data_IF_532168842168
#
_entry.id   IF_532168842168
#
_cell.length_a   1.000
_cell.length_b   1.000
_cell.length_c   1.000
_cell.angle_alpha   90.00
_cell.angle_beta   90.00
_cell.angle_gamma   90.00
#
_symmetry.space_group_name_H-M   'P 1'
#
loop_
_entity.id
_entity.type
_entity.pdbx_description
1 polymer ?
#
# COMPACT_ATOMS: atom_id res chain seq x y z
N UNK A 1 -19.97 20.02 18.85
CA UNK A 1 -20.24 18.37 18.05
C UNK A 1 -19.93 18.52 16.91
N UNK A 2 -19.61 19.48 16.01
CA UNK A 2 -19.65 19.33 14.25
C UNK A 2 -18.34 19.31 14.02
N UNK A 3 -16.77 19.90 14.92
CA UNK A 3 -15.42 19.28 15.57
C UNK A 3 -15.64 18.01 14.89
N UNK A 4 -15.84 17.06 15.43
CA UNK A 4 -15.30 15.71 16.03
C UNK A 4 -16.07 14.80 14.57
N UNK A 5 -17.21 15.27 13.84
CA UNK A 5 -17.96 14.92 13.01
C UNK A 5 -17.12 15.07 11.29
N UNK A 6 -15.99 16.75 11.58
CA UNK A 6 -15.02 16.26 10.48
C UNK A 6 -13.82 15.88 10.64
N UNK A 7 -13.34 15.63 12.12
CA UNK A 7 -12.26 14.74 12.15
C UNK A 7 -12.44 13.71 11.42
N UNK A 8 -13.64 12.43 12.03
CA UNK A 8 -14.00 11.65 11.45
C UNK A 8 -13.85 11.38 9.77
N UNK A 9 -15.27 12.03 9.47
CA UNK A 9 -15.08 12.11 8.12
C UNK A 9 -14.00 12.24 7.32
N UNK A 10 -12.40 13.30 7.53
CA UNK A 10 -11.55 13.62 7.03
C UNK A 10 -10.41 11.81 7.51
N UNK A 11 -10.93 11.41 8.33
CA UNK A 11 -10.00 10.02 8.37
C UNK A 11 -10.87 8.94 7.51
N UNK A 12 -11.78 9.20 7.68
CA UNK A 12 -12.46 7.74 6.63
C UNK A 12 -12.09 8.04 5.38
N UNK A 13 -12.41 9.24 4.84
CA UNK A 13 -11.85 9.44 3.51
C UNK A 13 -10.37 8.87 2.93
N UNK A 14 -9.74 9.86 4.18
CA UNK A 14 -8.15 9.53 3.75
C UNK A 14 -8.08 7.78 3.77
N UNK A 15 -8.32 7.05 4.94
CA UNK A 15 -8.63 5.25 4.69
C UNK A 15 -8.73 4.72 3.54
N UNK A 16 -9.83 5.49 2.68
CA UNK A 16 -11.13 5.28 1.83
C UNK A 16 -9.26 5.34 0.31
N UNK A 17 -8.85 6.70 0.44
CA UNK A 17 -7.76 7.00 -0.62
C UNK A 17 -6.91 5.93 -0.36
N UNK A 18 -6.48 5.81 0.40
CA UNK A 18 -5.37 4.66 0.46
C UNK A 18 -5.38 3.15 0.08
N UNK A 19 -6.93 3.02 0.69
CA UNK A 19 -7.01 1.31 0.35
C UNK A 19 -7.53 1.64 -1.43
N UNK A 20 -7.88 2.27 -1.97
CA UNK A 20 -8.36 2.51 -3.33
C UNK A 20 -6.73 2.53 -4.22
N UNK A 21 -6.01 3.19 -4.08
CA UNK A 21 -4.60 3.12 -4.36
C UNK A 21 -3.79 1.51 -3.76
N UNK A 22 -3.96 0.93 -2.73
CA UNK A 22 -3.95 -0.19 -2.59
C UNK A 22 -4.65 -1.17 -3.84
N UNK A 23 -5.71 -1.40 -4.44
CA UNK A 23 -6.36 -1.78 -4.98
C UNK A 23 -6.09 -1.65 -6.81
N UNK A 24 -6.09 -0.48 -6.61
CA UNK A 24 -5.77 0.16 -7.83
C UNK A 24 -4.22 -0.61 -8.66
N UNK A 25 -3.35 -0.34 -7.87
CA UNK A 25 -1.87 -1.24 -8.05
C UNK A 25 -2.35 -2.16 -8.00
N UNK A 26 -2.33 -3.30 -6.65
CA UNK A 26 -2.57 -4.96 -6.89
C UNK A 26 -3.40 -5.55 -7.92
N UNK A 27 -4.76 -4.82 -8.46
CA UNK A 27 -5.65 -5.14 -9.33
C UNK A 27 -4.84 -4.95 -10.94
N UNK A 28 -4.91 -3.51 -10.72
CA UNK A 28 -4.21 -3.28 -12.19
C UNK A 28 -3.09 -3.84 -13.08
N UNK A 29 -2.04 -4.43 -11.62
CA UNK A 29 -0.76 -5.73 -12.27
C UNK A 29 -1.48 -6.51 -12.83
N UNK A 30 -2.85 -6.68 -12.67
CA UNK A 30 -3.57 -8.20 -13.90
C UNK A 30 -4.01 -7.44 -14.81
N UNK A 31 -4.11 -5.89 -15.40
CA UNK A 31 -4.98 -5.29 -16.41
C UNK A 31 -6.70 -5.59 -16.07
N UNK A 32 -6.76 -5.80 -14.59
CA UNK A 32 -8.19 -6.01 -13.87
C UNK A 32 -8.86 -5.02 -13.41
N UNK A 33 -10.02 -4.44 -13.63
CA UNK A 33 -10.57 -2.97 -12.99
C UNK A 33 -11.38 -3.68 -12.23
N UNK A 34 -11.01 -3.82 -10.95
CA UNK A 34 -11.70 -4.21 -9.87
C UNK A 34 -13.22 -3.21 -9.44
N UNK A 35 -13.00 -2.16 -10.18
CA UNK A 35 -14.56 -1.34 -9.68
C UNK A 35 -15.39 -1.47 -10.68
N UNK A 36 -15.16 -2.08 -11.34
CA UNK A 36 -16.26 -3.09 -12.38
C UNK A 36 -17.22 -3.76 -12.13
N UNK A 37 -16.68 -4.62 -11.06
CA UNK A 37 -16.98 -6.17 -10.36
C UNK A 37 -17.28 -5.76 -9.12
N UNK A 38 -16.69 -5.16 -7.82
CA UNK A 38 -17.17 -4.86 -6.31
C UNK A 38 -18.30 -4.04 -6.25
N UNK A 39 -18.74 -4.11 -5.20
CA UNK A 39 -19.79 -3.16 -4.92
C UNK A 39 -19.06 -2.60 -3.46
N UNK A 40 -18.77 -1.44 -3.38
CA UNK A 40 -18.80 -0.17 -2.81
C UNK A 40 -18.20 -1.11 -0.91
N UNK A 41 -19.34 -2.04 -0.83
CA UNK A 41 -19.20 -2.27 0.68
C UNK A 41 -17.86 -4.04 0.75
N UNK A 42 -17.37 -3.92 -0.87
CA UNK A 42 -16.60 -5.04 -0.62
C UNK A 42 -15.00 -4.43 -0.59
N UNK A 43 -15.01 -3.28 -1.09
CA UNK A 43 -14.03 -2.11 -1.18
C UNK A 43 -13.90 -1.88 0.33
N UNK A 44 -14.50 -1.61 1.60
CA UNK A 44 -14.27 -1.53 2.65
C UNK A 44 -13.78 -2.67 3.65
N UNK A 45 -14.48 -3.95 3.35
CA UNK A 45 -13.73 -4.71 3.87
C UNK A 45 -12.55 -5.54 3.16
N UNK A 46 -12.30 -5.06 1.94
CA UNK A 46 -10.46 -4.97 1.60
C UNK A 46 -9.63 -3.89 2.20
N UNK A 47 -10.20 -2.30 2.06
CA UNK A 47 -9.61 -1.69 2.58
C UNK A 47 -8.62 -1.75 4.49
N UNK A 48 -10.00 -2.52 5.18
CA UNK A 48 -9.77 -2.59 7.04
C UNK A 48 -8.23 -3.21 6.93
N UNK A 49 -7.82 -4.69 6.43
CA UNK A 49 -6.16 -4.79 6.50
C UNK A 49 -5.11 -4.11 6.48
N UNK A 50 -5.11 -3.59 5.21
CA UNK A 50 -4.23 -2.61 5.00
C UNK A 50 -4.17 -0.99 5.70
N UNK A 51 -5.33 -0.55 6.19
CA UNK A 51 -5.56 0.37 6.91
C UNK A 51 -5.23 -0.11 8.21
N UNK A 52 -5.55 -1.00 8.84
CA UNK A 52 -4.28 -1.58 10.14
C UNK A 52 -3.48 -1.52 10.27
N UNK A 53 -2.75 -2.43 9.62
CA UNK A 53 -1.26 -2.42 9.23
C UNK A 53 -0.77 -1.02 9.45
N UNK A 54 -1.15 -0.06 8.59
CA UNK A 54 -0.66 1.27 7.95
C UNK A 54 -1.20 2.17 9.73
N UNK A 55 -2.20 1.88 10.40
CA UNK A 55 -2.09 2.94 11.66
C UNK A 55 -1.60 2.12 12.61
N UNK A 56 -1.42 0.62 12.63
CA UNK A 56 -0.25 0.29 13.80
C UNK A 56 0.66 0.43 13.28
N UNK A 57 1.47 0.27 11.74
CA UNK A 57 2.70 0.91 11.84
C UNK A 57 3.07 2.23 12.47
N UNK A 58 2.25 3.08 12.11
CA UNK A 58 2.15 4.70 12.71
C UNK A 58 2.58 4.69 14.05
N UNK A 59 1.27 3.98 14.81
CA UNK A 59 1.55 4.19 16.39
C UNK A 59 2.59 3.17 17.11
N UNK A 60 3.77 2.20 15.99
CA UNK A 60 4.75 1.75 16.60
C UNK A 60 5.70 2.52 16.00
N UNK A 61 5.43 3.41 14.95
CA UNK A 61 6.75 4.52 14.60
C UNK A 61 6.80 5.69 15.48
N UNK A 62 5.71 6.33 16.30
CA UNK A 62 5.37 6.92 16.67
C UNK A 62 6.15 6.98 17.92
N UNK A 63 5.85 5.39 18.59
CA UNK A 63 6.53 4.94 19.90
C UNK A 63 7.77 4.66 20.29
N UNK A 64 8.44 4.75 18.82
CA UNK A 64 9.70 4.58 18.77
C UNK A 64 10.58 5.69 18.64
N UNK A 65 10.09 6.70 18.12
CA UNK A 65 10.64 7.69 18.54
C UNK A 65 10.36 8.58 19.36
N UNK A 66 9.11 8.12 20.26
CA UNK A 66 9.02 8.83 21.84
C UNK A 66 10.04 8.32 22.62
N UNK A 67 10.61 6.73 22.43
CA UNK A 67 11.33 6.00 23.36
C UNK A 67 13.10 6.38 23.11
N UNK A 68 13.55 6.76 21.64
CA UNK A 68 14.41 6.88 21.29
C UNK A 68 14.55 8.35 21.36
N UNK A 69 14.07 9.57 21.40
CA UNK A 69 14.58 10.61 21.22
C UNK A 69 13.99 11.23 22.60
N UNK A 70 15.30 11.22 23.70
CA UNK A 70 14.34 11.69 24.87
C UNK A 70 13.51 13.62 24.41
N UNK A 71 13.03 13.64 25.64
CA UNK A 71 12.07 14.93 25.30
C UNK A 71 12.68 16.23 25.92
N UNK A 72 13.63 16.11 26.45
CA UNK A 72 14.74 17.08 26.52
C UNK A 72 15.99 17.61 25.15
N UNK A 73 15.77 16.62 24.51
CA UNK A 73 16.18 16.98 22.80
C UNK A 73 14.83 17.08 22.27
N UNK A 74 13.97 17.43 22.42
CA UNK A 74 12.59 17.90 21.62
C UNK A 74 12.64 19.25 21.79
N UNK A 75 12.52 19.55 23.36
CA UNK A 75 12.87 20.79 23.40
C UNK A 75 13.93 21.87 23.20
N UNK A 76 15.05 21.29 23.05
CA UNK A 76 15.84 22.01 22.47
C UNK A 76 16.19 22.45 20.54
N UNK A 77 15.27 21.13 19.82
CA UNK A 77 15.44 21.37 18.43
C UNK A 77 14.81 22.99 18.36
N UNK A 78 15.65 23.98 18.02
CA UNK A 78 15.05 25.22 18.03
C UNK A 78 14.19 24.79 16.14
N UNK A 79 13.45 25.39 15.90
CA UNK A 79 12.58 25.55 14.66
C UNK A 79 13.31 26.03 13.59
N UNK A 80 13.97 25.62 12.38
CA UNK A 80 14.75 25.74 11.80
C UNK A 80 14.05 26.75 11.10
N UNK A 81 15.18 27.88 11.20
CA UNK A 81 14.68 29.16 10.65
C UNK A 81 13.76 29.35 9.20
N UNK A 82 12.55 29.57 9.43
CA UNK A 82 11.69 29.36 8.12
C UNK A 82 12.00 29.95 6.90
N UNK A 83 12.24 29.14 6.00
CA UNK A 83 12.94 29.22 4.80
C UNK A 83 11.58 30.21 3.74
N UNK A 84 13.04 30.82 3.29
CA UNK A 84 11.73 32.10 2.19
C UNK A 84 10.72 31.58 2.04
N UNK A 85 9.50 32.46 1.11
CA UNK A 85 8.39 31.86 0.79
C UNK A 85 8.84 31.29 -0.68
N UNK A 86 9.56 31.22 -1.36
CA UNK A 86 9.99 31.22 -3.35
C UNK A 86 10.16 29.68 -2.41
N UNK A 87 11.65 29.23 -1.40
CA UNK A 87 11.95 28.54 -1.30
C UNK A 87 10.51 27.18 -0.97
N UNK A 88 9.92 27.55 -0.27
CA UNK A 88 8.38 26.75 0.43
C UNK A 88 7.94 26.43 -1.11
N UNK A 89 7.47 27.13 -2.27
CA UNK A 89 6.63 27.10 -3.12
C UNK A 89 7.96 25.86 -4.37
N UNK A 90 8.65 26.16 -4.35
CA UNK A 90 9.91 25.25 -5.49
C UNK A 90 9.99 23.57 -5.03
N UNK A 91 10.38 23.16 -4.10
CA UNK A 91 10.09 22.13 -2.86
C UNK A 91 9.45 21.06 -3.65
N UNK A 92 8.50 21.84 -3.07
CA UNK A 92 6.84 20.49 -3.64
C UNK A 92 7.12 20.04 -5.17
N UNK A 93 6.66 21.84 -5.57
CA UNK A 93 7.31 21.27 -7.25
C UNK A 93 7.76 20.30 -8.33
N UNK A 94 9.26 20.67 -7.46
CA UNK A 94 10.09 19.80 -7.80
C UNK A 94 9.80 18.47 -7.13
N UNK A 95 10.11 18.01 -6.13
CA UNK A 95 9.25 16.71 -5.86
C UNK A 95 8.14 15.67 -6.36
N UNK A 96 6.94 16.64 -6.67
CA UNK A 96 5.60 16.35 -7.48
C UNK A 96 6.41 15.63 -8.66
N UNK A 97 7.19 17.03 -9.32
CA UNK A 97 7.60 16.02 -11.11
C UNK A 97 8.64 15.24 -10.74
N UNK A 98 9.57 14.98 -9.57
CA UNK A 98 10.54 13.90 -9.71
C UNK A 98 9.78 12.70 -9.34
N UNK A 99 8.87 12.79 -8.79
CA UNK A 99 7.73 11.71 -8.78
C UNK A 99 7.46 11.14 -9.75
N UNK A 100 6.68 12.08 -10.19
CA UNK A 100 6.34 11.76 -12.10
C UNK A 100 7.19 11.10 -12.83
N UNK A 101 8.80 11.47 -12.72
CA UNK A 101 9.83 11.07 -13.36
C UNK A 101 9.98 9.29 -12.79
N UNK A 102 9.95 9.68 -11.50
CA UNK A 102 10.24 7.97 -10.86
C UNK A 102 9.29 7.01 -11.14
N UNK A 103 8.04 7.58 -11.20
CA UNK A 103 7.37 6.32 -11.85
C UNK A 103 7.00 6.28 -13.25
N UNK A 104 8.02 7.02 -13.63
CA UNK A 104 7.58 6.65 -15.68
C UNK A 104 9.19 5.92 -16.09
N UNK A 105 10.00 6.56 -15.45
CA UNK A 105 11.44 5.83 -15.68
C UNK A 105 12.16 4.64 -15.14
N UNK A 106 11.47 4.54 -13.66
CA UNK A 106 12.61 4.04 -12.68
C UNK A 106 12.27 2.41 -13.10
N UNK A 107 12.80 1.80 -12.76
CA UNK A 107 12.59 0.03 -12.63
C UNK A 107 11.38 -0.24 -11.52
N UNK A 108 10.33 -1.04 -11.84
CA UNK A 108 9.01 -1.21 -10.67
C UNK A 108 9.56 -1.24 -9.28
N UNK A 109 10.80 -2.12 -9.02
CA UNK A 109 11.06 -2.77 -7.63
C UNK A 109 11.74 -1.27 -6.56
N UNK A 110 12.48 -0.30 -7.65
CA UNK A 110 13.05 0.50 -6.66
C UNK A 110 12.14 1.73 -7.07
N UNK A 111 10.71 2.40 -7.66
CA UNK A 111 9.80 3.02 -7.61
C UNK A 111 9.30 3.39 -6.12
N UNK A 112 8.97 2.69 -5.39
CA UNK A 112 8.13 2.91 -4.11
C UNK A 112 9.74 3.50 -3.12
N UNK A 113 10.55 2.72 -2.88
CA UNK A 113 11.63 3.21 -1.76
C UNK A 113 12.03 4.99 -2.57
N UNK A 114 12.45 4.83 -3.87
CA UNK A 114 12.45 6.42 -4.14
C UNK A 114 11.65 7.37 -3.96
N UNK A 115 10.64 7.28 -4.49
CA UNK A 115 9.36 7.89 -4.02
C UNK A 115 8.77 8.65 -2.70
N UNK A 116 9.68 7.55 -1.97
CA UNK A 116 9.19 7.79 -0.06
C UNK A 116 10.53 8.86 0.31
N UNK A 117 11.27 8.91 -0.54
CA UNK A 117 12.82 9.43 -0.23
C UNK A 117 12.02 11.17 -0.71
N UNK A 118 11.56 10.68 -1.80
CA UNK A 118 11.54 12.37 -2.69
C UNK A 118 9.72 12.99 -1.93
N UNK A 119 9.40 12.45 -1.08
CA UNK A 119 8.28 12.86 0.06
C UNK A 119 8.74 13.36 1.02
N UNK A 120 10.30 13.02 1.50
CA UNK A 120 10.40 13.80 2.73
C UNK A 120 10.69 15.19 3.13
N UNK A 121 11.59 16.15 1.79
CA UNK A 121 11.18 17.12 1.47
C UNK A 121 9.97 17.64 1.23
N UNK A 122 9.28 17.24 0.49
CA UNK A 122 7.72 17.69 0.78
C UNK A 122 6.93 17.91 1.99
N UNK A 123 7.56 16.82 2.83
CA UNK A 123 6.71 16.52 3.78
C UNK A 123 7.31 17.95 5.02
N UNK A 124 8.61 17.59 5.03
CA UNK A 124 9.17 19.00 5.40
C UNK A 124 8.58 20.07 5.47
N UNK A 125 8.35 20.42 4.03
CA UNK A 125 7.83 22.10 3.81
C UNK A 125 6.62 21.96 4.00
N UNK A 126 5.38 21.00 4.29
CA UNK A 126 4.17 20.88 4.63
C UNK A 126 4.03 20.69 6.09
N UNK A 127 4.98 20.31 6.56
CA UNK A 127 5.32 20.60 8.43
C UNK A 127 5.00 22.07 8.84
N UNK A 128 5.74 23.15 8.04
CA UNK A 128 5.67 24.16 8.10
C UNK A 128 4.37 24.98 8.14
N UNK A 129 3.38 24.83 6.75
CA UNK A 129 2.58 25.39 6.82
C UNK A 129 1.35 25.97 7.95
N UNK A 130 1.26 27.21 8.12
CA UNK A 130 0.45 27.75 9.05
C UNK A 130 -0.51 26.82 9.83
N UNK A 131 -1.39 26.05 8.86
CA UNK A 131 -2.77 25.80 9.12
C UNK A 131 -2.17 24.43 9.91
N UNK A 132 -1.29 23.68 9.60
CA UNK A 132 -0.66 22.48 9.91
C UNK A 132 0.01 22.90 12.02
N UNK A 133 1.14 24.07 11.46
CA UNK A 133 1.47 24.50 13.02
C UNK A 133 0.08 24.67 13.69
N UNK A 134 -0.74 25.02 13.58
CA UNK A 134 -2.25 25.60 14.19
C UNK A 134 -2.19 24.35 15.17
N UNK A 135 -2.80 23.34 14.23
CA UNK A 135 -2.98 21.88 14.80
C UNK A 135 -2.39 21.44 15.50
N UNK A 136 -1.07 21.15 14.96
CA UNK A 136 -0.19 20.69 16.43
C UNK A 136 1.60 21.28 16.01
N UNK A 137 1.35 21.69 17.58
CA UNK A 137 2.60 22.76 17.87
C UNK A 137 3.89 22.42 17.71
N UNK A 138 3.68 20.72 18.40
CA UNK A 138 5.04 20.08 18.18
C UNK A 138 5.93 20.07 17.05
N UNK A 139 7.02 20.65 16.61
CA UNK A 139 7.95 20.29 15.74
C UNK A 139 7.87 18.65 15.17
N UNK A 140 8.12 17.97 15.82
CA UNK A 140 8.64 16.64 15.57
C UNK A 140 6.85 15.89 15.68
N UNK A 141 6.33 16.51 16.28
CA UNK A 141 4.49 15.01 16.23
C UNK A 141 4.49 16.34 14.34
N UNK A 142 4.57 17.26 14.35
CA UNK A 142 4.23 17.66 13.67
C UNK A 142 4.66 17.19 12.06
N UNK A 143 6.27 17.14 11.89
CA UNK A 143 6.47 16.39 10.71
C UNK A 143 6.29 15.00 10.75
N UNK A 144 6.24 14.29 11.32
CA UNK A 144 6.15 12.87 11.67
C UNK A 144 4.96 12.26 11.31
N UNK A 145 3.43 13.04 11.79
CA UNK A 145 2.11 13.32 11.28
C UNK A 145 2.46 13.40 9.63
N UNK A 146 2.60 14.91 9.54
CA UNK A 146 2.65 15.03 7.84
C UNK A 146 3.82 13.73 6.89
N UNK A 147 4.75 13.45 7.31
CA UNK A 147 5.66 12.42 6.95
C UNK A 147 4.71 11.34 6.87
N UNK A 148 4.18 10.80 7.57
CA UNK A 148 3.66 9.82 7.64
C UNK A 148 1.93 9.65 6.62
N UNK A 149 1.50 10.72 7.03
CA UNK A 149 0.41 10.68 5.87
C UNK A 149 0.51 11.17 4.81
N UNK A 150 1.75 11.31 4.23
CA UNK A 150 2.08 10.90 2.83
C UNK A 150 3.06 9.93 2.43
N UNK A 151 3.25 9.41 3.43
CA UNK A 151 4.04 8.16 2.97
C UNK A 151 3.23 6.68 2.69
N UNK A 152 2.08 6.79 3.36
CA UNK A 152 0.64 5.61 3.55
C UNK A 152 0.13 5.67 2.82
N UNK A 153 -0.24 6.52 1.54
CA UNK A 153 -0.46 5.80 0.01
C UNK A 153 0.67 5.47 -0.48
N UNK A 154 1.76 5.81 0.02
CA UNK A 154 3.02 5.17 -1.22
C UNK A 154 2.82 3.28 -1.05
N UNK A 155 2.79 3.30 0.47
CA UNK A 155 3.10 2.12 1.61
C UNK A 155 2.15 1.41 0.75
N UNK A 156 1.13 1.83 0.54
CA UNK A 156 -0.13 1.27 0.21
C UNK A 156 -0.03 0.75 -1.04
N UNK A 157 0.30 1.82 -2.20
CA UNK A 157 1.11 1.11 -3.45
C UNK A 157 1.69 0.01 -3.64
N UNK A 158 3.51 0.63 -3.14
CA UNK A 158 3.97 -0.40 -2.69
C UNK A 158 3.97 -1.98 -2.09
N UNK A 159 3.11 -2.31 -1.70
CA UNK A 159 2.44 -3.52 -0.85
C UNK A 159 1.33 -3.99 -1.46
N UNK A 160 0.98 -3.17 -2.45
CA UNK A 160 -0.27 -3.82 -3.77
C UNK A 160 0.46 -4.37 -4.45
N UNK A 161 1.31 -3.55 -5.13
CA UNK A 161 2.56 -4.06 -6.25
C UNK A 161 3.33 -5.55 -5.76
N UNK A 162 3.62 -5.22 -4.58
CA UNK A 162 4.60 -6.73 -4.25
C UNK A 162 3.54 -8.17 -3.97
N UNK A 163 2.28 -7.59 -3.29
CA UNK A 163 1.28 -8.87 -3.28
C UNK A 163 0.99 -9.46 -4.92
N UNK A 164 0.86 -8.61 -5.55
CA UNK A 164 0.35 -8.90 -7.11
C UNK A 164 1.68 -9.41 -7.59
N UNK A 165 2.89 -8.71 -7.48
CA UNK A 165 4.31 -9.79 -7.70
C UNK A 165 4.22 -11.07 -7.40
N UNK A 166 3.71 -11.47 -6.05
CA UNK A 166 3.97 -13.20 -5.52
C UNK A 166 2.74 -13.71 -6.39
N UNK A 167 1.72 -13.47 -6.47
CA UNK A 167 0.98 -14.05 -7.39
C UNK A 167 1.34 -14.11 -8.41
N UNK A 168 1.68 -13.45 -9.32
CA UNK A 168 2.13 -13.56 -10.69
C UNK A 168 3.47 -14.75 -10.70
N UNK A 169 4.45 -14.57 -9.82
CA UNK A 169 5.42 -15.32 -9.29
C UNK A 169 5.38 -16.92 -9.06
N UNK A 170 3.92 -16.99 -8.36
CA UNK A 170 3.34 -18.08 -8.08
C UNK A 170 4.28 -18.95 -6.56
N UNK A 171 4.42 -17.45 -5.47
CA UNK A 171 5.02 -17.45 -4.79
C UNK A 171 3.75 -17.22 -3.42
N UNK A 172 2.52 -17.30 -3.89
CA UNK A 172 1.70 -16.81 -2.81
C UNK A 172 1.30 -17.84 -1.81
N UNK A 173 1.07 -17.54 -0.43
CA UNK A 173 0.39 -18.91 0.78
C UNK A 173 0.03 -19.73 0.14
N UNK A 174 -0.95 -19.55 -0.81
CA UNK A 174 -2.50 -20.57 -1.37
C UNK A 174 -2.10 -20.47 -2.57
N UNK A 175 -2.43 -21.59 -3.48
CA UNK A 175 -2.39 -22.60 -4.50
C UNK A 175 -4.06 -23.08 -4.63
N UNK A 176 -4.24 -23.13 -5.64
CA UNK A 176 -5.62 -23.51 -6.51
C UNK A 176 -5.25 -25.27 -7.09
N UNK A 177 -5.72 -26.24 -6.45
CA UNK A 177 -6.02 -27.50 -6.69
C UNK A 177 -6.29 -27.49 -8.33
N UNK A 178 -5.79 -28.78 -8.84
CA UNK A 178 -6.39 -28.64 -10.30
C UNK A 178 -7.89 -29.65 -9.93
N UNK A 179 -8.35 -29.74 -9.06
CA UNK A 179 -9.86 -30.76 -9.33
C UNK A 179 -10.83 -29.86 -9.34
N UNK A 180 -12.42 -30.35 -9.10
CA UNK A 180 -13.00 -29.50 -9.50
C UNK A 180 -13.12 -28.63 -10.88
N UNK A 181 -13.81 -27.68 -10.30
CA UNK A 181 -14.22 -26.46 -11.23
C UNK A 181 -12.39 -26.09 -12.13
N UNK A 182 -11.37 -26.49 -11.71
CA UNK A 182 -10.31 -26.19 -12.17
C UNK A 182 -9.53 -26.97 -12.71
N UNK A 183 -9.99 -28.38 -13.26
CA UNK A 183 -9.31 -29.65 -13.53
C UNK A 183 -8.78 -29.16 -15.07
N UNK A 184 -9.87 -28.26 -16.02
CA UNK A 184 -9.54 -27.93 -17.15
C UNK A 184 -8.55 -26.79 -17.13
N UNK A 185 -7.73 -26.59 -16.00
CA UNK A 185 -6.85 -25.32 -16.28
C UNK A 185 -5.29 -25.85 -16.25
N UNK A 186 -4.33 -25.21 -17.30
CA UNK A 186 -3.44 -25.75 -17.56
C UNK A 186 -2.49 -25.22 -15.92
N UNK A 187 -2.42 -25.70 -15.21
CA UNK A 187 -1.45 -25.89 -14.01
C UNK A 187 -0.28 -27.04 -14.15
N UNK A 188 1.52 -26.94 -14.01
CA UNK A 188 1.95 -27.39 -13.89
C UNK A 188 2.65 -26.95 -12.18
N UNK A 189 3.73 -27.75 -11.52
CA UNK A 189 4.15 -27.99 -10.88
C UNK A 189 5.40 -26.39 -10.69
N UNK A 190 5.74 -25.87 -11.83
CA UNK A 190 6.71 -24.61 -12.00
C UNK A 190 5.61 -23.60 -12.15
N UNK A 191 4.49 -23.91 -12.84
CA UNK A 191 3.40 -23.37 -12.98
C UNK A 191 1.93 -23.33 -12.58
N UNK A 192 2.00 -22.95 -11.03
CA UNK A 192 1.01 -23.40 -10.09
C UNK A 192 -0.45 -21.87 -10.84
N UNK A 193 -1.57 -22.72 -10.20
CA UNK A 193 -2.97 -21.67 -10.17
C UNK A 193 -2.58 -20.92 -9.09
N UNK A 194 -2.77 -19.86 -9.39
CA UNK A 194 -2.62 -18.83 -7.67
C UNK A 194 -3.62 -18.23 -7.76
N UNK A 195 -3.98 -18.42 -6.46
CA UNK A 195 -5.08 -17.53 -6.21
C UNK A 195 -5.37 -15.83 -5.86
N UNK A 196 -5.82 -15.24 -6.10
CA UNK A 196 -5.49 -14.19 -6.73
C UNK A 196 -6.40 -12.79 -5.52
N UNK A 197 -8.25 -13.69 -5.58
CA UNK A 197 -9.24 -13.24 -4.88
C UNK A 197 -10.79 -13.49 -4.90
N UNK A 198 -11.42 -12.88 -4.21
CA UNK A 198 -12.77 -12.98 -4.17
C UNK A 198 -13.15 -11.81 -4.48
N UNK A 199 -14.53 -11.50 -5.12
CA UNK A 199 -14.97 -10.26 -5.32
C UNK A 199 -16.45 -10.72 -5.91
N UNK A 200 -17.47 -10.11 -5.68
CA UNK A 200 -18.95 -10.43 -6.11
C UNK A 200 -18.96 -11.72 -6.37
N UNK A 201 -19.30 -12.70 -5.44
CA UNK A 201 -19.35 -13.96 -5.63
C UNK A 201 -18.24 -14.89 -7.02
N UNK A 202 -16.96 -13.88 -7.20
CA UNK A 202 -16.40 -14.50 -8.30
C UNK A 202 -15.05 -14.87 -7.43
N UNK A 203 -14.65 -15.77 -7.85
CA UNK A 203 -13.41 -16.22 -7.65
C UNK A 203 -12.23 -15.60 -8.75
N UNK A 204 -11.35 -15.15 -8.10
CA UNK A 204 -9.95 -14.56 -9.56
C UNK A 204 -9.26 -15.12 -9.08
N UNK A 205 -8.37 -15.93 -10.25
CA UNK A 205 -7.58 -16.99 -10.37
C UNK A 205 -6.62 -16.51 -11.49
N UNK A 206 -5.10 -16.66 -11.24
CA UNK A 206 -4.21 -16.41 -11.94
C UNK A 206 -2.98 -17.47 -12.22
N UNK A 207 -3.63 -17.80 -13.88
CA UNK A 207 -3.15 -18.66 -14.38
C UNK A 207 -1.42 -18.46 -14.80
N UNK A 208 0.13 -18.95 -13.87
CA UNK A 208 1.21 -17.98 -14.00
C UNK A 208 1.57 -18.45 -15.32
N UNK A 209 1.05 -19.93 -16.39
CA UNK A 209 1.85 -20.18 -17.16
C UNK A 209 0.87 -19.93 -18.23
N UNK A 210 0.58 -19.13 -18.35
CA UNK A 210 -0.17 -18.10 -19.25
C UNK A 210 -0.47 -16.70 -19.35
N UNK A 211 -0.39 -16.06 -17.87
CA UNK A 211 -0.40 -15.22 -17.75
C UNK A 211 -1.62 -14.39 -17.64
N UNK A 212 -2.86 -15.33 -17.69
CA UNK A 212 -4.25 -15.29 -18.15
C UNK A 212 -5.29 -15.06 -16.29
N UNK A 213 -6.05 -13.68 -16.47
CA UNK A 213 -6.83 -14.25 -15.17
C UNK A 213 -7.94 -14.89 -15.66
N UNK A 214 -8.57 -15.89 -14.51
CA UNK A 214 -9.30 -17.11 -15.04
C UNK A 214 -10.57 -16.68 -13.56
N UNK A 215 -11.72 -16.16 -14.06
CA UNK A 215 -13.18 -15.61 -13.75
C UNK A 215 -14.31 -17.32 -13.32
N UNK A 216 -13.87 -17.28 -12.12
CA UNK A 216 -15.25 -18.77 -10.76
C UNK A 216 -16.34 -18.35 -10.71
N UNK A 217 -17.51 -18.44 -10.78
CA UNK A 217 -18.57 -18.05 -10.01
C UNK A 217 -18.79 -19.08 -9.08
N UNK A 218 -19.00 -18.79 -7.81
CA UNK A 218 -18.93 -19.16 -6.84
C UNK A 218 -20.54 -20.09 -6.69
N UNK A 219 -21.64 -19.57 -7.87
CA UNK A 219 -22.65 -20.20 -8.36
C UNK A 219 -22.28 -21.73 -9.10
N UNK A 220 -21.11 -22.12 -9.32
CA UNK A 220 -20.28 -23.19 -9.97
C UNK A 220 -20.50 -24.18 -9.34
N UNK A 221 -20.96 -25.42 -9.37
CA UNK A 221 -21.41 -26.40 -8.15
C UNK A 221 -20.11 -27.18 -7.51
N UNK A 222 -19.36 -27.22 -8.41
CA UNK A 222 -17.86 -27.82 -7.77
C UNK A 222 -16.89 -26.61 -7.05
N UNK A 223 -16.92 -27.60 -5.71
CA UNK A 223 -15.60 -26.54 -4.77
C UNK A 223 -14.41 -26.10 -5.42
N UNK A 224 -14.11 -24.92 -5.16
CA UNK A 224 -12.76 -24.81 -5.22
C UNK A 224 -12.01 -24.84 -3.99
N UNK A 225 -10.72 -25.82 -4.32
CA UNK A 225 -9.91 -26.45 -3.41
C UNK A 225 -8.40 -25.52 -3.28
N UNK A 226 -8.57 -25.11 -1.85
CA UNK A 226 -7.16 -24.50 -1.84
C UNK A 226 -6.05 -25.37 -0.93
N UNK A 227 -4.90 -25.10 -1.46
CA UNK A 227 -3.64 -26.01 -1.17
C UNK A 227 -2.81 -24.90 -0.28
N UNK A 228 -2.26 -24.92 0.76
CA UNK A 228 -1.22 -24.17 1.23
C UNK A 228 0.44 -24.56 -0.15
N UNK A 229 0.90 -23.09 -0.36
CA UNK A 229 1.84 -23.72 -1.38
C UNK A 229 3.43 -24.23 -0.84
N UNK A 230 3.96 -25.10 -1.72
CA UNK A 230 5.41 -25.41 -1.09
C UNK A 230 6.53 -24.45 -1.06
N UNK A 231 6.07 -23.48 -2.12
CA UNK A 231 7.02 -22.88 -2.83
C UNK A 231 7.39 -21.66 -1.59
N UNK A 232 5.94 -21.26 -0.74
CA UNK A 232 5.72 -19.99 -0.23
C UNK A 232 6.90 -19.87 1.28
N UNK A 233 7.31 -20.79 1.65
CA UNK A 233 7.80 -21.67 2.75
C UNK A 233 9.27 -21.22 2.56
N UNK A 234 9.87 -21.30 0.88
CA UNK A 234 11.23 -21.04 0.75
C UNK A 234 11.53 -19.34 0.71
N UNK A 235 10.60 -18.85 0.33
CA UNK A 235 11.03 -17.43 -0.39
C UNK A 235 11.02 -16.36 1.19
N UNK A 236 10.39 -17.07 2.09
CA UNK A 236 10.62 -15.89 3.32
C UNK A 236 12.03 -16.06 3.87
N UNK A 237 13.26 -16.43 3.34
CA UNK A 237 14.05 -16.22 3.70
C UNK A 237 15.25 -14.61 3.69
N UNK A 238 15.13 -14.54 4.50
CA UNK A 238 15.67 -13.17 4.43
C UNK A 238 17.11 -12.84 3.59
N UNK A 239 17.27 -13.57 3.16
CA UNK A 239 18.42 -13.84 1.99
C UNK A 239 17.89 -12.62 0.67
N UNK A 240 17.47 -13.45 0.28
CA UNK A 240 16.90 -12.96 -0.93
C UNK A 240 16.27 -11.79 -1.29
N UNK A 241 16.10 -10.91 0.06
CA UNK A 241 15.32 -9.44 0.05
C UNK A 241 16.80 -8.73 0.12
N UNK A 242 18.08 -9.10 -0.06
CA UNK A 242 18.95 -8.42 0.23
C UNK A 242 19.90 -8.13 -1.26
N UNK A 243 19.36 -8.99 -2.13
CA UNK A 243 19.78 -9.14 -3.81
C UNK A 243 19.46 -8.45 -4.39
#
# INVERSE_FOLDING_TARGET
>A
MNEKLGITTAVGLFGLLVATIYLITYWGSFSFDIFQFAGLTDFAKLAIQPLAVAMLGFVLGMTITAVLVPAERLSRVQPLRWPPPTTLRIIPAVSVLGIILVQTLVHAQWRWPVTAVLLCPAASMMSFHPGVHRLMPGYLLRMNSVLVLLLLPVFAAAIGSLHAKMVKDGTTTLIVDNTGVAANLKSTPEHPLTYVGFVSDTFVIYETATGNLILLKQSDTAPLVLKPNPKAHSSLRLSDLLE
#
